data_IF_761479013688
#
_entry.id   IF_761479013688
#
_cell.length_a   1.000
_cell.length_b   1.000
_cell.length_c   1.000
_cell.angle_alpha   90.00
_cell.angle_beta   90.00
_cell.angle_gamma   90.00
#
_symmetry.space_group_name_H-M   'P 1'
#
loop_
_entity.id
_entity.type
_entity.pdbx_description
1 polymer ?
#
# COMPACT_ATOMS: atom_id res chain seq x y z
N UNK A 1 2.25 25.10 -19.03
CA UNK A 1 2.91 24.58 -18.00
C UNK A 1 4.04 24.02 -18.32
N UNK A 2 4.24 22.77 -19.02
CA UNK A 2 5.17 21.94 -19.43
C UNK A 2 6.52 22.67 -20.27
N UNK A 3 6.15 23.79 -20.85
CA UNK A 3 7.08 24.58 -21.78
C UNK A 3 8.19 25.52 -20.30
N UNK A 4 7.61 25.73 -19.54
CA UNK A 4 8.01 26.56 -18.39
C UNK A 4 9.10 25.83 -17.48
N UNK A 5 9.16 24.56 -17.44
CA UNK A 5 10.27 23.95 -16.81
C UNK A 5 11.68 23.61 -17.51
N UNK A 6 12.61 23.64 -17.18
CA UNK A 6 13.84 23.66 -18.04
C UNK A 6 14.55 22.11 -18.12
N UNK A 7 13.98 21.37 -17.01
CA UNK A 7 14.34 20.04 -17.13
C UNK A 7 13.44 19.24 -17.68
N UNK A 8 12.18 19.65 -17.76
CA UNK A 8 10.87 18.64 -18.29
C UNK A 8 11.33 19.28 -20.30
N UNK A 9 12.09 20.31 -20.55
CA UNK A 9 12.12 20.58 -21.93
C UNK A 9 13.19 20.21 -22.61
N UNK A 10 14.03 19.40 -21.66
CA UNK A 10 15.15 19.10 -21.49
C UNK A 10 14.70 17.39 -21.84
N UNK A 11 14.52 17.03 -21.14
CA UNK A 11 13.79 15.83 -21.39
C UNK A 11 13.10 15.34 -22.26
N UNK A 12 11.98 16.21 -22.90
CA UNK A 12 11.27 16.32 -24.15
C UNK A 12 11.73 16.55 -24.92
N UNK A 13 12.96 17.15 -25.66
CA UNK A 13 13.63 17.42 -26.59
C UNK A 13 13.41 16.61 -27.60
N UNK A 14 13.83 15.35 -27.91
CA UNK A 14 13.09 14.45 -28.96
C UNK A 14 11.53 13.97 -28.75
N UNK A 15 10.76 14.41 -28.14
CA UNK A 15 9.26 13.70 -27.91
C UNK A 15 8.95 14.51 -28.82
N UNK A 16 7.82 13.67 -29.70
CA UNK A 16 7.04 13.80 -30.72
C UNK A 16 5.11 14.02 -30.55
N UNK A 17 4.41 14.73 -30.60
CA UNK A 17 3.03 15.08 -30.24
C UNK A 17 2.33 13.77 -30.89
N UNK A 18 1.94 12.98 -30.35
CA UNK A 18 0.55 12.51 -31.09
C UNK A 18 -0.55 12.99 -31.35
N UNK A 19 -1.02 14.44 -30.83
CA UNK A 19 -1.78 15.40 -30.82
C UNK A 19 -2.85 15.03 -30.26
N UNK A 20 -3.06 13.86 -29.19
CA UNK A 20 -4.11 13.49 -28.81
C UNK A 20 -3.91 13.57 -27.52
N UNK A 21 -4.85 14.30 -26.54
CA UNK A 21 -4.89 14.17 -25.33
C UNK A 21 -5.84 12.82 -24.45
N UNK A 22 -5.48 11.97 -23.92
CA UNK A 22 -6.15 10.81 -23.23
C UNK A 22 -6.57 11.44 -21.67
N UNK A 23 -7.94 11.36 -21.33
CA UNK A 23 -8.20 11.65 -20.51
C UNK A 23 -8.67 10.57 -19.44
N UNK A 24 -8.39 9.89 -18.34
CA UNK A 24 -9.66 8.77 -17.63
C UNK A 24 -9.68 9.34 -16.27
N UNK A 25 -10.88 8.74 -15.79
CA UNK A 25 -11.23 8.93 -14.23
C UNK A 25 -10.48 8.32 -13.20
N UNK A 26 -9.78 8.49 -12.41
CA UNK A 26 -9.12 7.79 -10.82
C UNK A 26 -10.64 6.84 -10.45
N UNK A 27 -9.88 5.82 -10.23
CA UNK A 27 -11.55 4.97 -9.81
C UNK A 27 -10.73 4.64 -8.40
N UNK A 28 -11.38 4.06 -7.38
CA UNK A 28 -11.19 3.33 -6.16
C UNK A 28 -12.36 2.27 -6.23
N UNK A 29 -12.15 0.66 -6.15
CA UNK A 29 -12.75 -0.08 -5.98
C UNK A 29 -12.51 -1.20 -4.88
N UNK A 30 -13.43 -2.01 -4.34
CA UNK A 30 -13.06 -3.04 -3.81
C UNK A 30 -14.16 -4.22 -4.46
N UNK A 31 -13.47 -5.14 -4.63
CA UNK A 31 -14.31 -6.66 -5.13
C UNK A 31 -15.41 -6.75 -3.81
N UNK A 32 -16.54 -7.52 -3.98
CA UNK A 32 -17.18 -8.14 -2.66
C UNK A 32 -16.75 -9.24 -2.08
N UNK A 33 -16.07 -9.98 -2.98
CA UNK A 33 -15.59 -10.94 -2.85
C UNK A 33 -13.85 -11.30 -3.67
N UNK A 34 -12.90 -11.58 -2.53
CA UNK A 34 -11.61 -12.10 -3.18
C UNK A 34 -11.24 -13.40 -2.88
N UNK A 35 -11.81 -14.46 -2.60
CA UNK A 35 -12.11 -16.05 -2.46
C UNK A 35 -12.95 -16.52 -2.79
N UNK A 36 -13.24 -17.47 -3.61
CA UNK A 36 -14.19 -18.71 -3.78
C UNK A 36 -13.49 -20.03 -3.47
N UNK A 37 -14.30 -20.90 -3.84
CA UNK A 37 -14.14 -22.52 -3.22
C UNK A 37 -12.66 -22.62 -4.04
N UNK A 38 -12.44 -22.36 -5.28
CA UNK A 38 -11.33 -23.04 -6.16
C UNK A 38 -10.32 -21.23 -6.83
N UNK A 39 -10.65 -20.40 -6.54
CA UNK A 39 -10.27 -19.05 -6.61
C UNK A 39 -9.75 -18.10 -5.86
N UNK A 40 -8.75 -17.54 -6.06
CA UNK A 40 -8.24 -16.40 -4.96
C UNK A 40 -7.53 -15.20 -5.89
N UNK A 41 -8.68 -13.72 -5.66
CA UNK A 41 -8.25 -12.38 -6.45
C UNK A 41 -6.85 -11.97 -5.42
N UNK A 42 -5.90 -11.74 -6.42
CA UNK A 42 -4.35 -11.07 -5.77
C UNK A 42 -4.65 -9.74 -6.57
N UNK A 43 -3.86 -8.82 -5.92
CA UNK A 43 -3.27 -7.66 -6.08
C UNK A 43 -4.82 -6.47 -6.63
N UNK A 44 -4.30 -5.65 -8.00
CA UNK A 44 -5.44 -5.19 -7.90
C UNK A 44 -6.58 -5.53 -8.65
N UNK A 45 -6.53 -7.19 -9.02
CA UNK A 45 -7.68 -7.29 -9.24
C UNK A 45 -9.19 -7.58 -8.38
N UNK A 46 -7.97 -7.19 -6.95
CA UNK A 46 -9.11 -7.72 -5.52
C UNK A 46 -9.63 -5.94 -5.23
N UNK A 47 -8.73 -5.17 -6.06
CA UNK A 47 -9.22 -3.76 -5.52
C UNK A 47 -8.21 -2.66 -5.79
N UNK A 48 -8.56 -1.41 -5.52
CA UNK A 48 -7.45 -0.53 -6.21
C UNK A 48 -7.89 0.55 -5.19
N UNK A 49 -7.31 1.61 -4.33
CA UNK A 49 -7.23 2.72 -3.78
C UNK A 49 -7.14 4.07 -4.33
N UNK A 50 -5.36 4.38 -5.09
CA UNK A 50 -5.24 5.24 -5.58
C UNK A 50 -4.08 5.19 -6.11
N UNK A 51 -3.62 5.89 -7.09
CA UNK A 51 -2.52 5.70 -7.89
C UNK A 51 -1.48 6.62 -7.35
N UNK A 52 -1.45 7.99 -6.88
CA UNK A 52 -0.62 8.76 -5.67
C UNK A 52 0.48 8.26 -4.68
N UNK A 53 -0.31 7.51 -3.83
CA UNK A 53 0.77 6.50 -3.14
C UNK A 53 1.33 4.75 -3.31
N UNK A 54 1.59 5.17 -4.67
CA UNK A 54 1.80 3.83 -5.23
C UNK A 54 1.47 2.43 -4.67
N UNK A 55 0.20 2.21 -3.97
CA UNK A 55 -0.26 1.37 -2.65
C UNK A 55 -0.50 0.40 -4.02
N UNK A 56 -0.44 0.20 -5.69
CA UNK A 56 -0.46 -1.23 -6.21
C UNK A 56 0.44 -2.44 -5.88
N UNK A 57 1.52 -1.93 -5.98
CA UNK A 57 2.22 -3.02 -6.26
C UNK A 57 2.47 -3.54 -4.68
N UNK A 58 2.27 -2.86 -3.53
CA UNK A 58 2.54 -3.06 -1.82
C UNK A 58 1.15 -4.43 -1.69
N UNK A 59 -0.02 -3.70 -2.88
CA UNK A 59 -1.13 -4.36 -2.52
C UNK A 59 -1.04 -5.95 -3.11
N UNK A 60 -0.30 -5.84 -4.52
CA UNK A 60 -0.19 -7.14 -5.23
C UNK A 60 0.76 -7.80 -4.42
N UNK A 61 1.92 -7.36 -4.34
CA UNK A 61 2.73 -8.80 -3.09
C UNK A 61 2.70 -9.32 -2.57
N UNK A 62 1.83 -8.68 -1.03
CA UNK A 62 1.42 -9.25 -0.41
C UNK A 62 0.22 -9.97 -0.40
N UNK A 63 -0.73 -9.44 -1.29
CA UNK A 63 -1.87 -10.24 -1.58
C UNK A 63 -1.19 -11.33 -2.25
N UNK A 64 -0.61 -11.75 -3.23
CA UNK A 64 0.44 -13.11 -3.73
C UNK A 64 0.90 -13.95 -2.85
N UNK A 65 1.25 -12.94 -1.75
CA UNK A 65 2.10 -14.10 -0.78
C UNK A 65 1.15 -14.44 0.01
N UNK A 66 0.16 -13.99 0.77
CA UNK A 66 -1.10 -14.61 1.11
C UNK A 66 -1.64 -15.35 0.85
N UNK A 67 -2.56 -15.45 -0.81
CA UNK A 67 -2.88 -16.12 -1.64
C UNK A 67 -2.08 -17.37 -1.36
N UNK A 68 -0.81 -17.45 -2.21
CA UNK A 68 -0.18 -18.78 -1.58
C UNK A 68 -0.01 -19.85 -0.50
N UNK A 69 0.31 -18.44 0.77
CA UNK A 69 0.23 -19.46 2.17
C UNK A 69 -1.19 -20.02 2.19
N UNK A 70 -2.59 -19.59 1.41
CA UNK A 70 -3.63 -19.94 1.86
C UNK A 70 -3.53 -21.55 1.17
N UNK A 71 -3.15 -21.08 -0.12
CA UNK A 71 -3.47 -22.25 -1.11
C UNK A 71 -2.52 -23.26 -0.37
N UNK A 72 -1.44 -23.49 0.21
CA UNK A 72 -0.64 -24.59 0.69
C UNK A 72 -1.68 -25.09 1.87
N UNK A 73 -1.93 -24.10 2.83
CA UNK A 73 -2.23 -24.51 4.19
C UNK A 73 -3.87 -25.04 4.06
N UNK A 74 -4.44 -25.27 2.24
CA UNK A 74 -5.54 -25.63 1.96
C UNK A 74 -5.37 -26.92 1.52
N UNK A 75 -4.38 -27.35 1.11
CA UNK A 75 -3.71 -28.64 0.26
C UNK A 75 -3.02 -29.29 1.48
N UNK A 76 -2.54 -28.77 2.25
CA UNK A 76 -1.88 -29.60 3.52
C UNK A 76 -3.04 -29.85 4.39
N UNK A 77 -4.07 -29.24 4.56
CA UNK A 77 -5.41 -29.59 5.42
C UNK A 77 -5.06 -29.23 6.95
N UNK A 78 -4.03 -28.57 7.21
CA UNK A 78 -3.66 -28.05 8.63
C UNK A 78 -4.46 -27.42 9.08
N UNK A 79 -5.54 -26.75 8.83
CA UNK A 79 -6.41 -25.87 9.18
C UNK A 79 -8.15 -26.18 8.33
N UNK A 80 -8.84 -25.44 9.03
CA UNK A 80 -10.27 -25.56 8.51
C UNK A 80 -10.33 -24.86 7.24
N UNK A 81 -10.36 -25.17 6.26
CA UNK A 81 -10.65 -24.62 5.12
C UNK A 81 -11.43 -23.37 5.01
N UNK A 82 -12.72 -23.27 5.47
CA UNK A 82 -13.39 -22.23 5.32
C UNK A 82 -12.89 -21.33 6.61
N UNK A 83 -12.43 -21.30 7.77
CA UNK A 83 -11.26 -20.48 8.03
C UNK A 83 -9.96 -19.71 7.30
N UNK A 84 -9.33 -20.88 6.82
CA UNK A 84 -8.57 -20.21 5.35
C UNK A 84 -8.68 -18.88 4.91
N UNK A 85 -10.16 -19.20 3.72
CA UNK A 85 -10.36 -18.41 3.00
C UNK A 85 -10.90 -17.15 3.58
N UNK A 86 -11.92 -17.31 4.87
CA UNK A 86 -12.04 -16.22 5.48
C UNK A 86 -11.01 -14.90 5.74
N UNK A 87 -10.15 -16.12 6.29
CA UNK A 87 -9.05 -14.94 6.71
C UNK A 87 -7.98 -14.21 5.69
N UNK A 88 -8.26 -14.95 5.10
CA UNK A 88 -7.77 -14.43 3.42
C UNK A 88 -8.54 -12.83 3.01
N UNK A 89 -9.77 -13.11 2.90
CA UNK A 89 -10.93 -12.24 2.71
C UNK A 89 -10.76 -11.38 3.31
N UNK A 90 -10.69 -11.53 4.99
CA UNK A 90 -10.79 -10.11 5.92
C UNK A 90 -8.92 -9.50 5.90
N UNK A 91 -8.10 -10.32 5.33
CA UNK A 91 -6.77 -9.52 5.20
C UNK A 91 -6.83 -8.56 3.89
N UNK A 92 -7.38 -9.03 2.83
CA UNK A 92 -7.63 -8.33 1.51
C UNK A 92 -8.62 -7.08 1.76
N UNK A 93 -9.92 -7.22 2.50
CA UNK A 93 -10.33 -6.06 2.69
C UNK A 93 -10.18 -5.02 3.32
N UNK A 94 -9.63 -5.52 4.35
CA UNK A 94 -8.72 -4.68 5.63
C UNK A 94 -7.43 -3.77 4.94
N UNK A 95 -6.91 -4.55 4.23
CA UNK A 95 -5.61 -3.89 3.27
C UNK A 95 -6.05 -2.77 2.31
N UNK A 96 -7.20 -2.97 1.62
CA UNK A 96 -7.91 -2.23 0.34
C UNK A 96 -8.23 -1.44 1.29
N UNK A 97 -9.50 -0.87 2.32
CA UNK A 97 -9.49 -0.17 3.05
C UNK A 97 -8.47 0.82 3.39
N UNK A 98 -7.79 0.29 4.36
CA UNK A 98 -7.11 0.73 4.85
C UNK A 98 -6.33 2.30 3.68
N UNK A 99 -5.78 1.40 2.87
CA UNK A 99 -5.32 2.06 1.45
C UNK A 99 -6.12 3.09 1.01
N UNK A 100 -7.54 2.94 0.72
CA UNK A 100 -8.43 3.83 0.47
C UNK A 100 -8.83 4.98 1.60
N UNK A 101 -8.83 4.23 2.49
CA UNK A 101 -9.30 6.22 4.12
C UNK A 101 -7.36 6.73 3.62
N UNK A 102 -6.69 5.89 3.66
CA UNK A 102 -5.36 7.08 3.51
C UNK A 102 -5.29 7.63 2.08
N UNK A 103 -5.05 7.34 1.15
CA UNK A 103 -5.62 8.13 0.06
C UNK A 103 -6.69 8.92 0.51
N UNK A 104 -8.15 8.78 1.08
CA UNK A 104 -8.95 10.11 0.83
C UNK A 104 -8.07 10.94 2.52
N UNK A 105 -7.63 10.82 3.22
CA UNK A 105 -7.18 11.48 4.37
C UNK A 105 -6.14 12.45 3.92
N UNK A 106 -5.07 11.83 2.41
CA UNK A 106 -4.20 12.45 1.26
C UNK A 106 -5.04 13.81 1.04
N UNK A 107 -5.65 12.96 0.02
CA UNK A 107 -6.73 14.37 -0.50
C UNK A 107 -7.66 15.12 0.65
N UNK A 108 -7.77 14.82 1.41
CA UNK A 108 -8.51 15.91 2.81
C UNK A 108 -8.08 16.59 3.35
N UNK A 109 -6.49 16.84 3.49
CA UNK A 109 -5.36 17.39 4.04
C UNK A 109 -5.25 18.66 3.78
N UNK A 110 -5.82 18.95 2.22
CA UNK A 110 -5.39 20.33 1.30
C UNK A 110 -4.19 20.62 1.12
N UNK A 111 -2.99 19.86 1.00
CA UNK A 111 -1.81 19.46 0.33
C UNK A 111 -0.52 20.36 1.46
N UNK A 112 -0.85 20.59 2.73
CA UNK A 112 0.36 20.46 3.48
C UNK A 112 1.10 19.71 3.97
N UNK A 113 2.48 19.07 3.02
CA UNK A 113 2.81 17.59 2.91
C UNK A 113 3.90 17.65 4.36
N UNK A 114 3.90 19.03 5.08
CA UNK A 114 4.41 19.03 5.89
C UNK A 114 3.52 18.54 7.16
N UNK A 115 2.79 19.01 7.74
CA UNK A 115 1.84 18.96 8.40
C UNK A 115 1.02 17.44 8.24
N UNK A 116 0.99 16.75 6.73
CA UNK A 116 1.08 14.99 6.56
C UNK A 116 1.82 14.26 7.66
N UNK A 117 3.00 14.60 7.29
CA UNK A 117 3.97 13.91 7.95
C UNK A 117 4.25 13.85 9.30
N UNK A 118 3.88 15.05 9.77
CA UNK A 118 3.97 15.40 12.02
C UNK A 118 2.80 14.46 11.97
N UNK A 119 1.65 14.40 11.17
CA UNK A 119 0.52 13.70 11.72
C UNK A 119 0.56 12.42 11.52
N UNK A 120 1.28 11.77 11.09
CA UNK A 120 1.62 10.38 10.61
C UNK A 120 2.40 9.53 11.45
N UNK A 121 3.57 10.82 12.12
CA UNK A 121 4.10 10.38 13.28
C UNK A 121 3.09 10.30 14.60
N UNK A 122 2.47 10.59 14.67
CA UNK A 122 1.36 10.43 15.71
C UNK A 122 0.31 9.27 15.61
N UNK A 123 -0.36 8.87 14.55
CA UNK A 123 -0.61 7.54 14.20
C UNK A 123 0.45 6.41 13.97
N UNK A 124 1.92 6.77 13.83
CA UNK A 124 2.53 5.80 14.14
C UNK A 124 2.83 5.46 15.58
N UNK A 125 3.10 6.58 16.33
CA UNK A 125 2.84 6.87 17.98
C UNK A 125 2.13 5.94 18.65
N UNK A 126 0.68 5.84 18.18
CA UNK A 126 -0.84 5.32 18.62
C UNK A 126 -0.88 3.90 18.16
N UNK A 127 0.17 3.31 17.65
CA UNK A 127 0.54 1.93 17.00
C UNK A 127 1.82 1.58 17.98
N UNK A 128 2.64 2.00 18.91
CA UNK A 128 3.40 2.00 19.56
C UNK A 128 4.32 2.07 18.72
N UNK A 129 4.93 2.73 17.88
CA UNK A 129 6.35 3.27 16.87
C UNK A 129 6.88 4.59 17.07
N UNK A 130 7.69 4.45 17.97
CA UNK A 130 8.78 5.89 17.55
C UNK A 130 9.17 6.03 16.44
N UNK A 131 8.40 6.77 16.04
CA UNK A 131 9.43 6.89 13.98
C UNK A 131 9.48 8.42 14.06
N UNK A 132 10.46 8.73 13.17
CA UNK A 132 11.03 10.18 12.57
C UNK A 132 9.35 10.36 11.60
N UNK A 133 8.66 12.15 11.35
CA UNK A 133 8.39 11.44 10.34
C UNK A 133 8.20 11.25 9.12
N UNK A 134 9.77 11.54 8.17
CA UNK A 134 9.78 11.14 7.31
C UNK A 134 9.56 9.13 7.38
N UNK A 135 10.05 8.44 8.61
CA UNK A 135 10.05 7.30 8.42
C UNK A 135 8.83 6.60 9.01
N UNK A 136 7.34 7.60 9.75
CA UNK A 136 6.25 7.08 9.90
C UNK A 136 5.72 7.53 8.54
N UNK A 137 5.85 8.38 7.74
CA UNK A 137 5.04 8.47 6.72
C UNK A 137 5.79 7.15 5.35
N UNK A 138 7.10 6.99 5.60
CA UNK A 138 7.39 5.66 4.83
C UNK A 138 6.50 4.32 5.14
N UNK A 139 6.45 4.30 6.30
CA UNK A 139 5.59 2.88 7.43
C UNK A 139 4.31 3.25 6.59
N UNK A 140 3.35 4.14 7.11
CA UNK A 140 1.86 4.57 6.34
C UNK A 140 1.75 4.31 5.15
N UNK A 141 2.45 4.91 4.22
CA UNK A 141 2.66 4.26 2.91
C UNK A 141 2.47 3.46 2.11
N UNK A 142 3.42 2.08 2.93
CA UNK A 142 3.83 0.80 2.87
C UNK A 142 2.32 0.35 3.12
N UNK A 143 1.36 0.24 3.76
CA UNK A 143 0.03 0.08 4.56
C UNK A 143 0.81 -0.36 5.98
N UNK A 144 1.11 0.27 6.51
CA UNK A 144 1.46 0.09 7.81
C UNK A 144 0.35 0.17 9.25
N UNK A 145 -0.64 0.44 8.73
CA UNK A 145 -1.42 0.80 9.65
C UNK A 145 -2.98 -0.02 9.28
N UNK A 146 -2.05 -0.76 8.50
CA UNK A 146 -2.81 -2.59 8.21
C UNK A 146 -2.28 -3.41 9.55
N UNK A 147 -3.07 -2.99 10.69
CA UNK A 147 -3.11 -4.12 11.76
C UNK A 147 -3.77 -4.67 12.26
N UNK A 148 -3.88 -6.26 12.13
CA UNK A 148 -4.82 -7.02 13.17
C UNK A 148 -4.58 -7.13 14.13
N UNK A 149 -3.69 -7.79 14.86
CA UNK A 149 -3.16 -8.24 16.25
C UNK A 149 -1.75 -8.73 16.69
N UNK A 150 -1.35 -7.23 16.58
CA UNK A 150 -0.43 -6.76 17.50
C UNK A 150 1.30 -7.00 17.69
N UNK A 151 1.15 -8.04 16.75
CA UNK A 151 2.55 -8.58 16.64
C UNK A 151 2.98 -8.61 15.24
N UNK A 152 2.70 -9.36 14.39
CA UNK A 152 2.39 -9.34 12.79
C UNK A 152 2.53 -7.73 11.82
N UNK A 153 3.09 -7.54 11.83
CA UNK A 153 3.32 -5.84 10.84
C UNK A 153 2.57 -6.23 9.62
N UNK A 154 2.63 -5.32 9.05
CA UNK A 154 2.10 -5.70 7.41
C UNK A 154 3.07 -6.68 6.92
N UNK A 155 2.14 -7.75 6.26
CA UNK A 155 2.61 -9.16 5.70
C UNK A 155 3.53 -9.81 6.66
N UNK A 156 3.34 -10.22 8.09
CA UNK A 156 3.23 -11.27 9.30
C UNK A 156 5.02 -10.92 9.16
N UNK A 157 5.11 -9.65 8.95
CA UNK A 157 6.94 -9.52 9.56
C UNK A 157 6.32 -9.14 10.82
N UNK A 158 7.19 -9.52 12.16
CA UNK A 158 7.58 -8.49 13.44
C UNK A 158 7.60 -7.62 12.95
N UNK A 159 6.49 -6.63 14.15
CA UNK A 159 7.24 -4.97 14.47
C UNK A 159 8.31 -5.06 14.43
N UNK A 160 9.00 -5.19 15.43
CA UNK A 160 10.68 -4.67 15.00
C UNK A 160 11.53 -4.86 13.97
N UNK A 161 11.04 -6.00 12.87
CA UNK A 161 11.31 -6.09 11.14
C UNK A 161 11.16 -5.29 10.44
N UNK A 162 9.57 -4.20 10.81
CA UNK A 162 9.27 -3.02 10.44
C UNK A 162 10.10 -2.10 10.59
N UNK A 163 10.46 -2.07 11.82
CA UNK A 163 11.48 -0.70 11.87
C UNK A 163 12.57 -0.74 11.31
N UNK A 164 13.24 -2.18 11.73
CA UNK A 164 14.51 -1.88 10.84
C UNK A 164 14.80 -1.83 9.53
N UNK A 165 13.40 -2.24 8.58
CA UNK A 165 13.14 -2.26 7.12
C UNK A 165 12.41 -0.27 6.68
N UNK A 166 12.15 0.33 7.75
CA UNK A 166 11.83 1.72 7.70
C UNK A 166 12.83 2.33 7.84
N UNK A 167 13.91 1.94 8.92
CA UNK A 167 14.99 2.78 8.97
C UNK A 167 16.41 2.07 7.71
N UNK A 168 16.21 1.25 7.28
CA UNK A 168 16.67 0.67 5.67
C UNK A 168 16.47 1.59 4.90
N UNK A 169 15.41 1.77 4.53
CA UNK A 169 14.77 2.38 3.61
C UNK A 169 14.97 3.86 3.59
N UNK A 170 15.63 4.43 4.93
CA UNK A 170 15.62 5.80 5.23
C UNK A 170 17.07 6.05 4.80
N UNK A 171 18.14 5.47 5.43
CA UNK A 171 19.71 4.77 4.93
C UNK A 171 19.45 5.00 3.62
N UNK A 172 18.43 4.16 3.04
CA UNK A 172 19.14 4.20 1.30
C UNK A 172 18.91 5.43 0.39
N UNK A 173 18.52 6.19 1.24
CA UNK A 173 17.66 7.97 0.41
C UNK A 173 19.11 9.17 1.14
N UNK A 174 19.79 8.64 2.37
CA UNK A 174 20.57 9.99 2.85
C UNK A 174 22.16 9.56 1.88
N UNK A 175 22.14 8.26 1.35
CA UNK A 175 23.56 8.05 0.43
C UNK A 175 23.44 8.53 -0.70
N UNK A 176 21.72 9.26 -1.16
CA UNK A 176 22.10 9.26 -3.05
C UNK A 176 21.43 10.74 -3.22
#
# INVERSE_FOLDING_TARGET
ALKADDLIVSLMKNAVSEGKFHTTKDWSFMAHRHVGENWFLAGESGGFADPVLAAGLTITQFSAKEAALSIIALDEGVHDGRWVREEYQRRQVDRITGHIRFADYWYSANAQFTDLKEYTTQIASDCGLELSPDKAWAWLAQGGFIDGDGNLGPAGFPIDRIKTLGEFLVELKTDS
#
